data_IF_408881032477
#
_entry.id   IF_408881032477
#
_cell.length_a   1.000
_cell.length_b   1.000
_cell.length_c   1.000
_cell.angle_alpha   90.00
_cell.angle_beta   90.00
_cell.angle_gamma   90.00
#
_symmetry.space_group_name_H-M   'P 1'
#
loop_
_entity.id
_entity.type
_entity.pdbx_description
1 polymer ?
#
# COMPACT_ATOMS: atom_id res chain seq x y z
N UNK A 1 17.56 -22.75 5.17
CA UNK A 1 17.70 -21.26 4.53
C UNK A 1 16.77 -20.27 5.66
N UNK A 2 17.35 -18.76 5.30
CA UNK A 2 15.95 -17.66 6.03
C UNK A 2 15.25 -17.09 4.98
N UNK A 3 14.00 -17.05 5.46
CA UNK A 3 13.11 -16.65 4.72
C UNK A 3 13.56 -14.48 4.65
N UNK A 4 13.86 -13.62 3.89
CA UNK A 4 14.52 -12.60 4.32
C UNK A 4 13.50 -12.10 3.73
N UNK A 5 12.75 -10.77 3.73
CA UNK A 5 11.71 -9.73 3.28
C UNK A 5 12.83 -8.40 3.63
N UNK A 6 13.01 -8.04 2.27
CA UNK A 6 14.27 -6.46 2.29
C UNK A 6 13.40 -5.20 2.24
N UNK A 7 13.96 -4.74 2.25
CA UNK A 7 13.13 -3.24 2.25
C UNK A 7 14.74 -1.89 2.05
N UNK A 8 14.00 -1.20 0.77
CA UNK A 8 15.40 0.17 1.07
C UNK A 8 14.58 1.08 1.70
N UNK A 9 15.70 1.34 3.02
CA UNK A 9 15.46 2.57 3.43
C UNK A 9 16.48 3.93 2.83
N UNK A 10 15.64 5.10 2.32
CA UNK A 10 16.09 5.90 1.79
C UNK A 10 16.45 7.29 2.99
N UNK A 11 17.37 7.67 3.65
CA UNK A 11 17.17 8.68 4.06
C UNK A 11 17.96 9.94 3.42
N UNK A 12 17.42 11.65 4.16
CA UNK A 12 17.88 12.78 3.62
C UNK A 12 19.30 12.76 4.20
N UNK A 13 19.97 13.78 3.33
CA UNK A 13 21.05 14.03 2.78
C UNK A 13 21.91 14.78 4.59
N UNK A 14 20.58 15.47 4.86
CA UNK A 14 20.89 16.18 6.77
C UNK A 14 20.20 15.64 7.26
N UNK A 15 20.33 14.99 8.26
CA UNK A 15 19.38 14.62 9.36
C UNK A 15 19.41 15.26 10.60
N UNK A 16 18.09 15.73 10.86
CA UNK A 16 18.08 16.67 12.07
C UNK A 16 17.61 15.72 13.08
N UNK A 17 17.05 14.28 12.85
CA UNK A 17 16.56 13.53 14.20
C UNK A 17 14.99 13.80 14.32
N UNK A 18 14.35 14.39 13.19
CA UNK A 18 12.85 14.59 14.09
C UNK A 18 11.84 14.23 12.45
N UNK A 19 12.90 13.19 12.02
CA UNK A 19 12.67 12.86 10.40
C UNK A 19 11.12 12.37 10.34
N UNK A 20 10.39 12.80 9.52
CA UNK A 20 9.08 12.03 9.74
C UNK A 20 9.51 10.53 8.85
N UNK A 21 8.77 9.64 8.74
CA UNK A 21 9.14 8.52 8.44
C UNK A 21 7.81 8.00 7.85
N UNK A 22 8.07 7.15 6.23
CA UNK A 22 6.90 7.09 5.31
C UNK A 22 7.48 5.58 5.11
N UNK A 23 6.62 4.76 5.07
CA UNK A 23 5.95 2.98 4.63
C UNK A 23 5.31 3.25 3.17
N UNK A 24 6.25 2.56 2.56
CA UNK A 24 5.47 2.33 0.80
C UNK A 24 5.86 0.83 0.85
N UNK A 25 4.26 -0.47 1.13
CA UNK A 25 4.41 -1.54 0.88
C UNK A 25 3.92 -1.77 -0.07
N UNK A 26 4.25 -3.33 -0.61
CA UNK A 26 3.81 -3.91 -1.89
C UNK A 26 3.84 -5.43 -2.02
N UNK A 27 3.56 -6.83 -2.89
CA UNK A 27 3.72 -7.35 -2.65
C UNK A 27 3.41 -8.32 -1.78
N UNK A 28 2.54 -7.69 -0.81
CA UNK A 28 1.59 -8.78 -0.58
C UNK A 28 1.17 -10.42 -0.80
N UNK A 29 0.28 -9.96 -2.17
CA UNK A 29 0.08 -10.66 -2.74
C UNK A 29 0.88 -11.08 -3.89
N UNK A 30 1.39 -12.47 -4.14
CA UNK A 30 2.34 -12.47 -5.39
C UNK A 30 2.63 -12.00 -6.96
N UNK A 31 1.34 -12.26 -7.14
CA UNK A 31 0.26 -12.05 -8.98
C UNK A 31 0.20 -10.45 -9.02
N UNK A 32 0.02 -9.22 -7.41
CA UNK A 32 -0.06 -8.22 -7.70
C UNK A 32 0.82 -7.33 -7.91
N UNK A 33 1.39 -6.89 -9.53
CA UNK A 33 2.56 -6.48 -9.71
C UNK A 33 2.66 -5.10 -10.13
N UNK A 34 1.55 -4.30 -10.12
CA UNK A 34 1.55 -2.75 -10.34
C UNK A 34 2.31 -2.17 -9.08
N UNK A 35 2.52 -2.55 -7.66
CA UNK A 35 3.57 -1.76 -6.60
C UNK A 35 4.50 -2.22 -6.84
N UNK A 36 4.69 -3.00 -7.73
CA UNK A 36 6.67 -3.08 -7.49
C UNK A 36 7.16 -1.94 -8.45
N UNK A 37 6.20 -1.90 -9.76
CA UNK A 37 7.02 -0.80 -10.38
C UNK A 37 6.70 0.63 -9.80
N UNK A 38 5.55 0.92 -9.05
CA UNK A 38 5.68 2.39 -8.09
C UNK A 38 6.98 1.90 -6.93
N UNK A 39 7.14 1.07 -7.10
CA UNK A 39 8.24 1.02 -5.83
C UNK A 39 9.80 1.50 -6.54
N UNK A 40 9.83 0.66 -7.97
CA UNK A 40 11.07 1.37 -8.74
C UNK A 40 10.92 2.37 -9.35
N UNK A 41 9.76 3.34 -9.19
CA UNK A 41 9.57 4.69 -9.70
C UNK A 41 10.16 5.80 -8.67
N UNK A 42 9.24 4.75 -7.61
CA UNK A 42 10.29 5.54 -5.89
C UNK A 42 10.71 5.90 -6.09
N UNK A 43 11.91 4.92 -5.76
CA UNK A 43 13.08 4.54 -5.42
C UNK A 43 14.59 5.49 -6.55
N UNK A 44 13.82 5.46 -7.99
CA UNK A 44 14.47 6.28 -9.14
C UNK A 44 14.36 7.53 -8.69
N UNK A 45 13.34 8.08 -8.59
CA UNK A 45 12.93 9.51 -8.66
C UNK A 45 13.58 10.02 -7.82
N UNK A 46 13.63 9.40 -6.65
CA UNK A 46 13.64 9.96 -4.99
C UNK A 46 15.44 10.43 -4.78
N UNK A 47 16.20 9.55 -5.96
CA UNK A 47 17.35 9.11 -5.62
C UNK A 47 18.00 10.19 -6.79
N UNK A 48 17.64 10.63 -7.94
CA UNK A 48 17.42 11.58 -8.21
C UNK A 48 17.44 13.06 -7.81
N UNK A 49 16.30 13.19 -7.27
CA UNK A 49 16.03 14.68 -6.31
C UNK A 49 16.56 14.74 -5.17
N UNK A 50 17.60 13.54 -4.49
CA UNK A 50 17.50 13.30 -2.91
C UNK A 50 18.22 14.46 -2.24
N UNK A 51 18.36 15.75 -2.79
CA UNK A 51 18.26 16.78 -2.05
C UNK A 51 16.86 17.32 -1.80
N UNK A 52 16.37 17.14 -2.36
CA UNK A 52 14.64 17.36 -2.04
C UNK A 52 14.16 16.47 -0.81
N UNK A 53 14.98 15.88 -0.48
CA UNK A 53 14.32 14.51 0.44
C UNK A 53 15.03 14.97 1.88
N UNK A 54 13.79 14.92 2.79
CA UNK A 54 13.55 15.97 4.17
C UNK A 54 13.04 14.48 5.27
N UNK A 55 12.69 13.87 4.74
CA UNK A 55 12.08 12.68 5.67
C UNK A 55 12.95 11.04 5.34
N UNK A 56 12.14 10.49 6.10
CA UNK A 56 12.59 8.84 5.94
C UNK A 56 11.39 8.24 4.83
N UNK A 57 11.96 7.44 3.86
CA UNK A 57 11.35 6.53 3.10
C UNK A 57 11.76 5.25 2.78
N UNK A 58 10.80 4.25 3.49
CA UNK A 58 10.63 3.19 3.64
C UNK A 58 10.23 2.02 2.67
N UNK A 59 10.59 1.43 1.40
CA UNK A 59 9.78 0.82 0.40
C UNK A 59 10.37 -0.61 0.96
N UNK A 60 9.15 -1.11 0.93
CA UNK A 60 9.13 -2.64 0.80
C UNK A 60 8.68 -3.38 -0.53
N UNK A 61 9.41 -4.00 -1.31
CA UNK A 61 8.94 -4.17 -2.76
C UNK A 61 7.95 -5.47 -2.85
N UNK A 62 8.23 -6.57 -1.74
CA UNK A 62 7.87 -7.41 -1.77
C UNK A 62 8.14 -8.13 0.05
N UNK A 63 6.48 -8.05 0.18
CA UNK A 63 5.99 -8.53 1.52
C UNK A 63 6.10 -9.81 1.40
N UNK A 64 5.74 -10.79 0.43
CA UNK A 64 5.64 -12.03 0.21
C UNK A 64 6.61 -12.34 -0.78
N UNK A 65 8.12 -12.28 -0.86
CA UNK A 65 9.09 -12.67 -1.99
C UNK A 65 8.85 -13.66 -2.85
N UNK A 66 8.61 -15.23 -1.92
CA UNK A 66 8.01 -16.25 -2.63
C UNK A 66 7.22 -16.45 -3.30
N UNK A 67 5.68 -15.07 -2.74
CA UNK A 67 4.55 -15.46 -3.82
C UNK A 67 4.90 -14.56 -5.08
N UNK A 68 5.90 -13.67 -5.38
CA UNK A 68 6.39 -12.85 -6.30
C UNK A 68 7.00 -13.85 -7.13
N UNK A 69 7.84 -14.46 -6.98
CA UNK A 69 8.66 -15.29 -7.04
C UNK A 69 8.03 -16.54 -8.15
N UNK A 70 6.89 -17.05 -7.61
CA UNK A 70 6.19 -17.89 -8.32
C UNK A 70 4.66 -17.19 -9.08
N UNK A 71 4.54 -15.94 -8.76
CA UNK A 71 3.66 -15.07 -9.25
C UNK A 71 2.16 -15.85 -8.64
N UNK A 72 1.76 -16.05 -7.17
CA UNK A 72 1.20 -16.54 -6.52
C UNK A 72 0.10 -15.38 -5.61
N UNK A 73 -1.02 -15.44 -5.25
CA UNK A 73 -1.11 -14.90 -4.44
C UNK A 73 -1.02 -14.69 -2.97
N UNK A 74 -1.03 -16.72 -2.80
CA UNK A 74 -1.07 -16.67 -1.31
C UNK A 74 0.80 -17.05 -1.13
N UNK A 75 1.20 -17.37 0.12
CA UNK A 75 2.40 -17.48 0.63
C UNK A 75 2.53 -18.92 0.27
N UNK A 76 3.56 -19.71 -1.01
CA UNK A 76 3.20 -20.42 -1.35
C UNK A 76 3.57 -22.05 -0.61
N UNK A 77 4.23 -21.78 0.81
CA UNK A 77 4.64 -22.86 1.56
C UNK A 77 3.50 -23.43 2.66
N UNK A 78 2.37 -22.58 2.52
CA UNK A 78 1.50 -22.63 3.36
C UNK A 78 -0.13 -22.47 3.18
N UNK A 79 0.15 -22.11 1.72
CA UNK A 79 -1.23 -21.37 0.75
C UNK A 79 -2.06 -20.70 1.75
N UNK A 80 -1.40 -19.60 2.24
CA UNK A 80 -2.46 -18.90 3.14
C UNK A 80 -1.86 -17.60 2.57
N UNK A 81 -3.14 -17.11 3.07
CA UNK A 81 -3.02 -15.31 2.52
C UNK A 81 -2.53 -14.74 3.99
N UNK A 82 -1.21 -13.77 3.06
CA UNK A 82 -0.91 -13.07 4.36
C UNK A 82 -1.46 -12.29 4.50
N UNK A 83 -2.43 -11.11 3.89
CA UNK A 83 -3.17 -10.24 4.65
C UNK A 83 -4.48 -10.96 5.11
N UNK A 84 -4.00 -11.77 6.04
CA UNK A 84 -5.25 -12.66 6.30
C UNK A 84 -4.83 -12.94 8.02
N UNK A 85 -3.31 -12.50 8.00
CA UNK A 85 -2.77 -13.16 9.38
C UNK A 85 -2.09 -11.98 10.17
N UNK A 86 -2.46 -10.64 9.78
CA UNK A 86 -2.24 -9.73 10.78
C UNK A 86 -3.25 -9.55 12.02
N UNK A 87 -2.81 -9.08 12.93
CA UNK A 87 -1.11 -8.43 13.52
C UNK A 87 -0.29 -9.64 13.66
N UNK A 88 -0.05 -11.11 13.16
CA UNK A 88 0.35 -11.57 13.34
C UNK A 88 0.70 -12.46 14.97
N UNK A 89 1.57 -13.45 15.02
CA UNK A 89 1.91 -13.97 16.66
C UNK A 89 3.65 -13.64 16.72
N UNK A 90 4.11 -13.49 17.96
CA UNK A 90 5.56 -14.05 17.90
C UNK A 90 6.40 -15.17 18.11
N UNK A 91 4.88 -16.55 18.99
CA UNK A 91 5.11 -17.36 19.37
C UNK A 91 3.79 -18.42 18.20
N UNK A 92 3.45 -17.93 17.12
CA UNK A 92 2.70 -18.11 16.39
C UNK A 92 3.27 -19.46 14.92
N UNK A 93 2.33 -19.69 14.22
CA UNK A 93 3.01 -20.23 12.78
C UNK A 93 4.21 -19.29 12.52
N UNK A 94 4.69 -19.94 11.70
CA UNK A 94 6.07 -19.05 10.73
C UNK A 94 5.25 -18.38 9.89
N UNK A 95 4.24 -18.22 9.29
CA UNK A 95 2.84 -17.45 8.41
C UNK A 95 2.76 -16.06 9.62
N UNK A 96 2.50 -16.44 11.03
CA UNK A 96 2.28 -15.65 12.23
C UNK A 96 3.25 -15.01 12.34
N UNK A 97 4.34 -15.33 12.48
CA UNK A 97 5.64 -14.97 12.74
C UNK A 97 6.29 -13.47 11.58
N UNK A 98 5.94 -14.07 10.47
CA UNK A 98 6.16 -13.18 9.10
C UNK A 98 5.14 -12.01 9.50
N UNK A 99 3.94 -11.95 9.64
CA UNK A 99 2.99 -10.97 9.89
C UNK A 99 3.61 -9.77 10.79
N UNK A 100 3.69 -10.73 12.16
CA UNK A 100 3.96 -10.26 13.17
C UNK A 100 5.56 -9.27 12.85
N UNK A 101 6.17 -10.08 12.23
CA UNK A 101 7.74 -8.99 12.31
C UNK A 101 7.30 -7.92 11.03
N UNK A 102 6.81 -8.05 10.13
CA UNK A 102 6.41 -6.71 9.39
C UNK A 102 5.67 -5.67 10.20
N UNK A 103 4.66 -6.15 10.91
CA UNK A 103 4.06 -5.32 11.86
C UNK A 103 4.96 -4.47 12.65
N UNK A 104 5.71 -5.04 13.31
CA UNK A 104 6.58 -4.61 14.03
C UNK A 104 7.95 -3.57 13.53
N UNK A 105 8.39 -3.97 12.45
CA UNK A 105 8.84 -2.93 11.73
C UNK A 105 8.67 -1.68 10.69
N UNK A 106 7.38 -1.61 10.78
CA UNK A 106 6.55 -0.85 10.46
C UNK A 106 6.41 0.20 11.49
N UNK A 107 5.78 -0.61 12.52
CA UNK A 107 5.21 0.59 13.71
C UNK A 107 6.23 1.66 13.97
N UNK A 108 5.59 3.03 14.33
CA UNK A 108 6.11 3.94 14.81
C UNK A 108 6.15 4.69 13.34
N UNK A 109 6.05 4.30 12.60
CA UNK A 109 5.84 5.34 11.07
C UNK A 109 4.74 6.76 11.12
N UNK A 110 4.64 7.15 10.49
CA UNK A 110 3.79 8.69 10.09
C UNK A 110 2.82 8.46 9.26
N UNK A 111 3.32 7.68 8.30
CA UNK A 111 2.56 7.02 7.12
C UNK A 111 2.99 5.71 6.54
N UNK A 112 1.82 5.14 6.21
CA UNK A 112 1.93 3.48 5.07
C UNK A 112 1.05 4.16 4.04
N UNK A 113 1.70 3.28 3.21
CA UNK A 113 0.90 2.74 2.04
C UNK A 113 0.59 1.42 1.54
N UNK A 114 -0.19 1.03 1.58
CA UNK A 114 0.04 -0.52 1.42
C UNK A 114 -0.72 -0.62 -0.36
N UNK A 115 -0.27 -1.04 -1.36
CA UNK A 115 -0.10 -0.74 -2.65
C UNK A 115 -0.59 -2.37 -3.09
N UNK A 116 -2.22 -2.40 -3.49
CA UNK A 116 -2.30 -3.76 -4.30
C UNK A 116 -2.83 -3.87 -5.30
N UNK A 117 -3.15 -4.57 -6.07
CA UNK A 117 -3.78 -5.05 -7.40
C UNK A 117 -4.98 -5.60 -7.26
N UNK A 118 -6.00 -5.63 -8.48
CA UNK A 118 -7.14 -6.27 -8.24
C UNK A 118 -6.44 -7.88 -8.45
N UNK A 119 -7.55 -8.83 -8.57
CA UNK A 119 -7.58 -10.27 -9.41
C UNK A 119 -7.13 -10.63 -10.88
N UNK A 120 -6.91 -11.49 -11.37
CA UNK A 120 -6.42 -11.31 -12.42
C UNK A 120 -8.07 -11.08 -13.76
N UNK A 121 -8.77 -10.99 -12.89
CA UNK A 121 -10.33 -11.02 -14.20
C UNK A 121 -10.52 -9.89 -14.06
N UNK A 122 -10.59 -8.82 -13.19
CA UNK A 122 -11.13 -7.50 -13.28
C UNK A 122 -9.87 -6.26 -12.76
N UNK A 123 -10.52 -5.14 -13.98
CA UNK A 123 -9.03 -4.35 -14.17
C UNK A 123 -9.69 -3.05 -12.91
N UNK A 124 -9.57 -3.00 -11.68
CA UNK A 124 -9.82 -1.29 -11.26
C UNK A 124 -9.29 -0.42 -11.36
N UNK A 125 -9.64 0.51 -11.39
CA UNK A 125 -9.55 2.21 -11.68
C UNK A 125 -8.50 2.70 -10.05
N UNK A 126 -7.70 3.33 -10.36
CA UNK A 126 -6.67 3.78 -9.23
C UNK A 126 -7.25 3.86 -8.34
N UNK A 127 -7.66 3.76 -6.77
CA UNK A 127 -8.45 4.33 -5.82
C UNK A 127 -7.91 3.70 -4.05
N UNK A 128 -8.65 4.71 -3.33
CA UNK A 128 -7.88 4.59 -2.04
C UNK A 128 -9.18 3.70 -1.04
N UNK A 129 -9.07 2.74 -0.33
CA UNK A 129 -9.85 2.23 0.34
C UNK A 129 -9.37 2.47 1.65
N UNK A 130 -10.51 3.11 2.20
CA UNK A 130 -10.86 2.94 4.19
C UNK A 130 -11.79 2.74 4.93
N UNK A 131 -11.37 2.08 6.11
CA UNK A 131 -12.72 1.61 6.99
C UNK A 131 -13.00 2.77 7.61
N UNK A 132 -14.29 3.00 7.59
CA UNK A 132 -15.11 4.04 8.03
C UNK A 132 -15.08 4.21 9.31
N UNK A 133 -14.23 3.51 10.39
CA UNK A 133 -13.71 3.59 11.47
C UNK A 133 -12.66 4.73 12.27
N UNK A 134 -11.72 4.34 10.75
CA UNK A 134 -10.48 5.57 10.65
C UNK A 134 -10.19 6.49 9.41
N UNK A 135 -11.68 6.60 8.62
CA UNK A 135 -11.62 7.59 7.29
C UNK A 135 -11.73 9.11 8.06
N UNK A 136 -12.03 9.57 9.04
CA UNK A 136 -12.12 10.56 9.27
C UNK A 136 -11.02 12.04 9.23
N UNK A 137 -10.18 10.98 9.58
CA UNK A 137 -8.51 11.64 9.44
C UNK A 137 -7.87 10.92 7.81
N UNK A 138 -8.11 10.29 7.46
CA UNK A 138 -7.24 9.71 6.21
C UNK A 138 -7.59 9.57 5.01
N UNK A 139 -9.00 10.64 5.17
CA UNK A 139 -9.66 11.00 3.79
C UNK A 139 -8.93 11.89 3.33
N UNK A 140 -8.51 13.20 3.81
CA UNK A 140 -7.63 14.25 3.24
C UNK A 140 -6.49 13.98 2.98
N UNK A 141 -5.43 12.60 3.43
CA UNK A 141 -4.11 12.07 2.63
C UNK A 141 -4.44 11.69 1.72
N UNK A 142 -5.33 10.54 1.69
CA UNK A 142 -6.33 9.84 0.87
C UNK A 142 -6.64 10.65 -1.02
N UNK A 143 -6.69 11.76 -0.76
CA UNK A 143 -6.77 12.62 -1.88
C UNK A 143 -5.68 13.16 -2.22
N UNK A 144 -4.74 13.18 -1.62
CA UNK A 144 -3.16 13.20 -2.21
C UNK A 144 -2.87 12.37 -3.14
N UNK A 145 -3.16 11.48 -3.00
CA UNK A 145 -2.42 10.25 -3.87
C UNK A 145 -2.76 10.14 -5.61
N UNK A 146 -3.32 11.10 -5.52
CA UNK A 146 -3.99 11.10 -7.44
C UNK A 146 -4.54 10.23 -7.96
N UNK A 147 -5.74 9.62 -7.13
CA UNK A 147 -6.54 8.31 -7.28
C UNK A 147 -7.99 8.32 -8.43
N UNK A 148 -8.67 8.20 -8.76
CA UNK A 148 -9.80 8.37 -9.23
C UNK A 148 -11.23 8.70 -7.78
N UNK A 149 -10.40 7.57 -6.97
CA UNK A 149 -11.90 7.44 -6.49
C UNK A 149 -11.18 6.91 -4.82
N UNK A 150 -11.90 7.39 -3.57
CA UNK A 150 -11.67 6.85 -2.58
C UNK A 150 -12.97 6.75 -1.96
N UNK A 151 -12.85 5.07 -1.48
CA UNK A 151 -14.02 4.65 -1.16
C UNK A 151 -13.96 4.43 0.19
N UNK A 152 -15.16 4.97 0.92
CA UNK A 152 -15.02 4.79 2.38
C UNK A 152 -15.75 3.35 3.27
N UNK A 153 -15.92 2.43 2.58
CA UNK A 153 -16.42 1.17 3.28
C UNK A 153 -17.08 0.76 4.67
N UNK A 154 -17.83 0.41 5.13
CA UNK A 154 -18.26 0.19 6.56
C UNK A 154 -17.17 -1.37 6.59
N UNK A 155 -16.80 -1.12 8.65
CA UNK A 155 -16.22 -2.06 8.52
C UNK A 155 -16.76 -3.89 8.60
N UNK A 156 -16.16 -4.58 8.13
CA UNK A 156 -15.97 -6.12 8.28
C UNK A 156 -15.45 -7.04 8.89
N UNK A 157 -15.42 -7.69 9.78
CA UNK A 157 -14.66 -9.11 10.47
C UNK A 157 -13.36 -8.92 9.47
N UNK A 158 -13.46 -9.08 8.14
CA UNK A 158 -12.79 -10.07 7.25
C UNK A 158 -11.58 -8.70 6.77
N UNK A 159 -11.70 -7.38 7.27
CA UNK A 159 -10.60 -6.68 6.90
C UNK A 159 -9.74 -6.30 8.47
N UNK A 160 -10.25 -6.84 9.65
CA UNK A 160 -9.36 -6.52 11.04
C UNK A 160 -8.22 -7.49 10.89
N UNK A 161 -8.02 -8.52 10.09
CA UNK A 161 -6.86 -9.28 9.61
C UNK A 161 -5.48 -8.76 8.60
N UNK A 162 -5.96 -7.77 8.18
CA UNK A 162 -5.20 -6.61 6.89
C UNK A 162 -4.43 -6.07 7.85
N UNK A 163 -3.14 -6.25 6.84
CA UNK A 163 -1.70 -4.99 7.52
C UNK A 163 -2.11 -3.69 7.59
N UNK A 164 -3.06 -2.86 7.01
CA UNK A 164 -3.83 -1.46 6.84
C UNK A 164 -4.66 -1.36 8.27
N UNK A 165 -5.31 -2.44 8.74
CA UNK A 165 -6.33 -2.31 9.58
C UNK A 165 -5.20 -2.64 10.96
N UNK A 166 -4.48 -3.74 11.45
CA UNK A 166 -3.51 -3.78 12.48
C UNK A 166 -2.42 -2.28 12.52
N UNK A 167 -2.25 -1.89 11.18
CA UNK A 167 -0.74 -0.46 11.49
C UNK A 167 -2.27 0.61 11.92
N UNK A 168 -3.36 0.99 11.44
CA UNK A 168 -4.19 1.84 11.91
C UNK A 168 -4.18 1.53 13.55
N UNK A 169 -4.95 0.45 14.17
CA UNK A 169 -5.08 0.33 15.48
C UNK A 169 -3.82 0.19 16.03
N UNK A 170 -2.61 0.44 15.59
CA UNK A 170 -1.51 0.58 16.11
C UNK A 170 -1.05 2.17 16.31
N UNK A 171 -1.55 3.03 15.56
CA UNK A 171 -2.06 4.26 15.32
C UNK A 171 -0.67 4.81 14.29
N UNK A 172 -0.25 4.03 13.29
CA UNK A 172 0.46 4.61 11.91
C UNK A 172 -0.87 4.52 10.98
N UNK A 173 -1.68 5.56 10.56
CA UNK A 173 -2.16 6.70 9.45
C UNK A 173 -1.74 5.17 8.27
N UNK A 174 -2.79 4.43 7.39
CA UNK A 174 -2.35 3.69 6.45
C UNK A 174 -3.71 3.74 5.52
N UNK A 175 -2.56 4.07 4.25
CA UNK A 175 -3.86 3.75 3.22
C UNK A 175 -3.66 2.59 2.19
N UNK A 176 -4.76 1.93 1.73
CA UNK A 176 -4.44 1.36 1.00
C UNK A 176 -4.65 1.52 -0.42
N UNK A 177 -4.15 1.39 -1.39
CA UNK A 177 -4.33 1.65 -2.79
C UNK A 177 -4.51 0.91 -3.60
N UNK A 178 -5.53 0.12 -4.07
CA UNK A 178 -5.89 -0.69 -5.12
C UNK A 178 -5.81 -0.16 -6.78
N UNK A 179 -5.60 -0.92 -7.41
CA UNK A 179 -5.67 -0.61 -9.03
C UNK A 179 -4.92 -1.32 -9.70
N UNK A 180 -5.75 -1.49 -11.65
CA UNK A 180 -4.74 -2.06 -12.29
C UNK A 180 -5.33 -3.51 -12.28
N UNK A 181 -4.91 -4.72 -12.88
CA UNK A 181 -5.42 -6.29 -13.01
C UNK A 181 -3.93 -7.26 -12.26
N UNK A 182 -4.50 -8.00 -11.60
CA UNK A 182 -2.94 -8.91 -11.25
C UNK A 182 -2.53 -9.78 -12.93
N UNK A 183 -1.18 -9.79 -12.27
CA UNK A 183 -0.10 -10.42 -13.17
C UNK A 183 0.38 -9.25 -14.23
N UNK A 184 0.01 -8.08 -14.38
CA UNK A 184 0.43 -6.66 -15.33
C UNK A 184 0.77 -5.82 -14.61
N UNK A 185 1.21 -5.01 -15.27
CA UNK A 185 1.80 -3.84 -14.66
C UNK A 185 1.22 -2.71 -16.25
N UNK A 186 -0.12 -1.75 -15.55
CA UNK A 186 -0.45 -0.39 -15.88
C UNK A 186 0.23 0.76 -15.66
N UNK A 187 1.46 1.15 -16.79
CA UNK A 187 2.01 1.78 -16.42
C UNK A 187 1.70 3.43 -15.80
N UNK A 188 0.77 3.58 -16.67
CA UNK A 188 -0.09 5.15 -16.75
C UNK A 188 -0.12 4.84 -14.88
N UNK A 189 -1.30 3.97 -14.53
CA UNK A 189 -1.37 3.97 -13.11
C UNK A 189 -0.40 4.10 -12.22
N UNK A 190 0.69 3.74 -12.45
CA UNK A 190 1.80 3.34 -11.13
C UNK A 190 2.77 4.72 -11.48
N UNK A 191 2.14 5.03 -12.29
CA UNK A 191 3.13 6.58 -12.60
C UNK A 191 1.99 7.96 -11.76
N UNK A 192 0.88 7.20 -12.25
CA UNK A 192 -0.26 8.53 -11.68
C UNK A 192 0.01 8.49 -10.06
N UNK A 193 -0.27 7.10 -9.54
CA UNK A 193 -0.08 6.85 -8.19
C UNK A 193 1.58 7.75 -7.28
N UNK A 194 2.62 7.27 -8.11
CA UNK A 194 3.94 7.18 -7.72
C UNK A 194 3.76 9.28 -7.59
N UNK A 195 3.42 9.95 -8.63
CA UNK A 195 2.92 11.33 -8.45
C UNK A 195 1.88 11.45 -7.61
N UNK A 196 1.17 11.00 -7.17
CA UNK A 196 0.41 11.50 -5.87
C UNK A 196 1.19 11.07 -4.28
N UNK A 197 1.89 10.04 -4.53
CA UNK A 197 2.77 9.41 -3.31
C UNK A 197 4.02 10.76 -3.30
N UNK A 198 4.34 11.55 -4.02
CA UNK A 198 5.10 12.58 -4.16
C UNK A 198 4.40 13.39 -3.38
N UNK A 199 3.16 13.71 -3.79
CA UNK A 199 1.96 15.03 -3.22
C UNK A 199 1.85 15.01 -1.99
N UNK A 200 1.43 13.38 -1.44
CA UNK A 200 1.89 13.33 -0.04
C UNK A 200 2.65 13.54 0.58
N UNK A 201 3.95 12.78 0.18
CA UNK A 201 4.90 13.06 1.11
C UNK A 201 5.29 14.72 1.12
N UNK A 202 5.16 15.18 0.14
CA UNK A 202 5.41 16.91 0.17
C UNK A 202 4.41 17.63 1.35
N UNK A 203 3.18 17.06 1.11
CA UNK A 203 2.30 17.48 2.58
C UNK A 203 2.85 17.01 3.93
N UNK A 204 3.20 16.01 3.82
CA UNK A 204 3.80 15.94 5.48
C UNK A 204 5.42 16.00 5.78
N UNK A 205 5.71 17.00 4.84
CA UNK A 205 7.62 17.56 4.95
C UNK A 205 8.65 16.53 4.89
N UNK A 206 8.26 15.63 3.92
CA UNK A 206 8.78 14.75 3.46
C UNK A 206 9.75 14.33 2.40
N UNK A 207 9.12 15.64 1.61
CA UNK A 207 9.54 16.07 0.27
C UNK A 207 9.41 17.61 -0.06
N UNK A 208 10.48 18.37 -0.64
CA UNK A 208 10.14 19.37 -0.76
C UNK A 208 10.64 20.19 -2.20
N UNK A 209 10.49 18.84 -3.07
CA UNK A 209 10.56 19.39 -4.68
C UNK A 209 9.47 19.53 -5.04
N UNK A 210 9.32 19.83 -6.10
CA UNK A 210 7.76 19.65 -7.54
C UNK A 210 7.01 18.49 -7.14
N UNK A 211 5.99 19.26 -7.30
CA UNK A 211 4.60 17.95 -7.28
C UNK A 211 3.92 18.54 -8.35
N UNK A 212 3.00 17.40 -8.99
CA UNK A 212 2.12 17.69 -9.81
C UNK A 212 0.81 18.31 -8.83
N UNK A 213 -0.16 18.79 -9.68
CA UNK A 213 -1.67 19.00 -9.07
C UNK A 213 -1.81 17.75 -8.98
N UNK A 214 -2.61 17.11 -7.83
CA UNK A 214 -3.21 16.04 -7.94
C UNK A 214 -4.67 16.24 -8.58
N UNK A 215 -5.29 14.92 -8.70
CA UNK A 215 -6.63 14.82 -9.60
C UNK A 215 -7.60 14.91 -7.92
N UNK A 216 -8.77 15.42 -8.10
CA UNK A 216 -9.86 15.61 -7.19
C UNK A 216 -10.55 14.70 -7.88
N UNK A 217 -10.43 13.17 -6.59
CA UNK A 217 -11.04 12.18 -6.42
C UNK A 217 -12.52 11.78 -6.02
N UNK A 218 -13.29 11.22 -6.72
CA UNK A 218 -14.97 11.05 -6.05
C UNK A 218 -14.79 10.14 -4.57
N UNK A 219 -15.68 10.46 -4.07
CA UNK A 219 -15.63 10.51 -2.55
C UNK A 219 -16.68 9.70 -1.91
N UNK A 220 -16.77 8.35 -1.52
CA UNK A 220 -17.76 7.53 -1.34
C UNK A 220 -17.81 7.81 0.25
N UNK A 221 -18.73 8.67 1.11
CA UNK A 221 -18.52 8.56 2.64
C UNK A 221 -19.73 7.50 2.77
N UNK A 222 -20.84 7.10 2.52
CA UNK A 222 -21.98 6.53 2.81
C UNK A 222 -21.95 5.39 2.59
N UNK A 223 -21.18 4.35 1.65
CA UNK A 223 -20.98 3.31 2.04
C UNK A 223 -22.17 2.67 0.28
N UNK A 224 -22.73 3.67 -0.01
CA UNK A 224 -24.07 3.36 -1.45
C UNK A 224 -23.34 2.73 -2.31
N UNK A 225 -22.93 1.62 -1.98
CA UNK A 225 -22.58 0.93 -3.25
C UNK A 225 -23.63 -0.25 -3.73
N UNK A 226 -23.72 -0.09 -4.99
CA UNK A 226 -24.58 -1.00 -5.59
C UNK A 226 -23.64 -2.49 -6.02
N UNK A 227 -23.94 -3.30 -6.21
CA UNK A 227 -23.23 -4.33 -6.79
C UNK A 227 -23.87 -5.15 -7.94
N UNK A 228 -23.35 -4.84 -8.57
CA UNK A 228 -23.90 -5.73 -9.71
C UNK A 228 -23.39 -6.99 -10.00
N UNK A 229 -24.15 -8.12 -9.52
CA UNK A 229 -23.67 -9.34 -10.25
C UNK A 229 -23.99 -9.52 -11.60
N UNK A 230 -23.14 -10.45 -12.21
CA UNK A 230 -23.13 -11.28 -14.07
C UNK A 230 -24.30 -12.87 -13.21
N UNK A 231 -25.58 -12.34 -14.11
CA UNK A 231 -26.31 -13.54 -13.76
C UNK A 231 -26.13 -14.78 -14.49
N UNK A 232 -25.27 -14.93 -15.51
CA UNK A 232 -24.55 -15.88 -16.21
C UNK A 232 -23.15 -15.67 -15.85
N UNK A 233 -22.47 -16.66 -16.45
CA UNK A 233 -20.90 -17.00 -16.81
C UNK A 233 -21.17 -16.20 -18.31
N UNK A 234 -19.89 -15.03 -18.44
CA UNK A 234 -19.75 -14.22 -19.52
C UNK A 234 -18.49 -13.72 -19.30
N UNK A 235 -18.29 -12.73 -20.37
CA UNK A 235 -17.13 -11.69 -20.77
C UNK A 235 -17.62 -11.00 -19.94
N UNK A 236 -17.41 -9.64 -19.29
CA UNK A 236 -18.31 -8.60 -18.81
C UNK A 236 -17.45 -7.69 -19.41
#
# INVERSE_FOLDING_TARGET
ENLIIRKNVIEPPKRTGREKRICIVTGTHGDELEGQYVCYELNRRIREGMEHLKGIVEIYPALNPLGIDTITRAVPLFDMDLNRLFPGKKDGSVAEQIAFSILEDIKGADMCIDIHASNIYIREIPQVRLNASTSENLVQYAKRLNTEFVWVHPASTVLESTLAHSLNMAGVPTLVVEMGVGMRITESYCMQLTDGIFCLMKDLGIWDGETVKPREPVVSLDGRVELLNAERAGIF
#
